data_IF_322925391247
#
_entry.id   IF_322925391247
#
_cell.length_a   1.000
_cell.length_b   1.000
_cell.length_c   1.000
_cell.angle_alpha   90.00
_cell.angle_beta   90.00
_cell.angle_gamma   90.00
#
_symmetry.space_group_name_H-M   'P 1'
#
loop_
_entity.id
_entity.type
_entity.pdbx_description
1 polymer ?
#
# COMPACT_ATOMS: atom_id res chain seq x y z
N UNK A 1 17.14 -4.71 -16.53
CA UNK A 1 15.48 -4.37 -16.83
C UNK A 1 15.47 -3.47 -16.69
N UNK A 2 15.29 -2.35 -17.89
CA UNK A 2 14.73 -0.96 -18.27
C UNK A 2 13.41 -0.71 -17.44
N UNK A 3 12.50 -1.75 -18.02
CA UNK A 3 11.41 -1.47 -17.18
C UNK A 3 11.31 -1.46 -15.29
N UNK A 4 12.26 -2.44 -14.84
CA UNK A 4 12.48 -2.53 -13.42
C UNK A 4 12.82 -1.69 -13.34
N UNK A 5 13.91 -0.37 -13.41
CA UNK A 5 14.87 0.36 -13.05
C UNK A 5 13.46 1.58 -13.15
N UNK A 6 12.97 1.80 -14.18
CA UNK A 6 11.74 3.21 -14.23
C UNK A 6 11.01 2.32 -13.31
N UNK A 7 10.34 1.58 -12.95
CA UNK A 7 9.75 1.25 -11.79
C UNK A 7 9.76 1.45 -10.24
N UNK A 8 11.21 1.40 -10.34
CA UNK A 8 12.07 1.71 -8.88
C UNK A 8 11.92 2.94 -8.62
N UNK A 9 12.59 4.06 -9.92
CA UNK A 9 12.43 5.72 -10.11
C UNK A 9 11.03 6.47 -10.07
N UNK A 10 10.11 5.35 -10.51
CA UNK A 10 8.41 6.16 -10.45
C UNK A 10 7.94 6.35 -9.22
N UNK A 11 8.44 5.14 -7.75
CA UNK A 11 7.78 5.17 -6.74
C UNK A 11 8.31 6.23 -6.11
N UNK A 12 9.75 7.01 -6.21
CA UNK A 12 10.10 8.27 -5.51
C UNK A 12 10.04 9.48 -6.39
N UNK A 13 8.99 9.76 -6.93
CA UNK A 13 8.88 10.85 -8.19
C UNK A 13 9.65 12.02 -7.52
N UNK A 14 9.61 12.47 -6.66
CA UNK A 14 9.86 13.54 -5.50
C UNK A 14 11.51 13.74 -5.19
N UNK A 15 12.47 12.52 -5.36
CA UNK A 15 13.45 11.87 -5.99
C UNK A 15 14.49 11.88 -7.18
N UNK A 16 13.82 11.15 -7.94
CA UNK A 16 14.41 10.84 -9.00
C UNK A 16 13.47 11.89 -10.24
N UNK A 17 12.70 12.64 -10.20
CA UNK A 17 12.12 13.30 -11.23
C UNK A 17 11.34 12.59 -12.05
N UNK A 18 11.15 11.07 -12.11
CA UNK A 18 10.35 9.97 -12.88
C UNK A 18 8.95 10.15 -12.76
N UNK A 19 7.84 10.15 -13.18
CA UNK A 19 6.81 10.16 -12.48
C UNK A 19 5.93 9.01 -13.00
N UNK A 20 5.20 8.13 -12.09
CA UNK A 20 4.03 6.92 -12.85
C UNK A 20 3.39 7.43 -13.83
N UNK A 21 3.15 6.86 -15.13
CA UNK A 21 2.90 6.23 -16.19
C UNK A 21 2.63 5.57 -16.72
N UNK A 22 2.65 4.00 -16.03
CA UNK A 22 1.85 2.65 -16.30
C UNK A 22 1.47 2.55 -14.91
N UNK A 23 0.48 1.25 -15.57
CA UNK A 23 -0.06 0.96 -13.75
C UNK A 23 0.58 0.42 -12.81
N UNK A 24 1.97 -0.71 -13.52
CA UNK A 24 3.14 -1.04 -12.42
C UNK A 24 3.93 -0.02 -11.65
N UNK A 25 3.98 1.30 -12.14
CA UNK A 25 4.70 2.42 -10.87
C UNK A 25 3.52 2.59 -10.58
N UNK A 26 1.98 3.21 -10.75
CA UNK A 26 1.07 3.37 -9.84
C UNK A 26 1.25 2.73 -8.94
N UNK A 27 1.15 1.09 -9.48
CA UNK A 27 1.15 -0.28 -8.41
C UNK A 27 1.66 0.23 -7.13
N UNK A 28 3.18 0.22 -7.48
CA UNK A 28 4.51 0.53 -6.69
C UNK A 28 3.92 1.96 -5.76
N UNK A 29 3.75 2.77 -6.28
CA UNK A 29 3.54 4.48 -5.68
C UNK A 29 3.28 4.13 -4.82
N UNK A 30 1.56 3.98 -4.92
CA UNK A 30 0.42 3.98 -4.15
C UNK A 30 0.71 2.77 -3.35
N UNK A 31 1.14 1.61 -3.51
CA UNK A 31 1.17 0.76 -2.43
C UNK A 31 2.23 0.65 -1.14
N UNK A 32 3.55 1.40 -1.76
CA UNK A 32 4.86 1.15 -1.03
C UNK A 32 4.33 1.65 0.60
N UNK A 33 3.89 2.82 0.84
CA UNK A 33 3.58 3.35 2.23
C UNK A 33 2.58 2.39 2.63
N UNK A 34 1.71 1.99 2.51
CA UNK A 34 0.67 1.21 2.66
C UNK A 34 0.73 -0.08 2.97
N UNK A 35 1.71 -0.78 2.64
CA UNK A 35 2.60 -2.03 3.49
C UNK A 35 2.64 -1.83 4.76
N UNK A 36 3.32 -1.15 4.95
CA UNK A 36 3.99 -0.52 6.09
C UNK A 36 2.74 -0.56 7.17
N UNK A 37 1.70 0.31 6.78
CA UNK A 37 0.62 0.47 7.24
C UNK A 37 -0.61 -0.98 8.08
N UNK A 38 -0.23 -1.82 6.89
CA UNK A 38 -1.04 -3.29 6.84
C UNK A 38 -0.13 -4.17 7.67
N UNK A 39 1.07 -4.05 8.00
CA UNK A 39 1.87 -4.61 8.80
C UNK A 39 1.49 -3.94 10.30
N UNK A 40 1.58 -2.83 10.63
CA UNK A 40 1.31 -2.14 11.43
C UNK A 40 -0.19 -2.49 12.14
N UNK A 41 -0.91 -2.70 11.38
CA UNK A 41 -1.73 -3.57 11.99
C UNK A 41 -2.20 -4.70 12.30
N UNK A 42 -1.27 -5.55 11.62
CA UNK A 42 -1.15 -6.75 12.20
C UNK A 42 -0.15 -7.04 13.36
N UNK A 43 0.58 -5.99 13.80
CA UNK A 43 1.27 -6.25 14.96
C UNK A 43 0.58 -5.54 16.25
N UNK A 44 -0.58 -4.77 16.31
CA UNK A 44 -1.26 -4.90 17.06
C UNK A 44 -2.47 -5.48 17.43
N UNK A 45 -2.59 -6.68 16.32
CA UNK A 45 -3.85 -7.81 16.59
C UNK A 45 -2.97 -8.79 17.81
N UNK A 46 -3.57 -9.78 18.75
CA UNK A 46 -3.01 -10.42 20.17
C UNK A 46 -2.18 -11.82 18.96
N UNK A 47 -2.97 -12.32 18.29
CA UNK A 47 -2.15 -13.00 17.54
C UNK A 47 -0.61 -12.68 16.20
N UNK A 48 -0.74 -11.17 16.39
CA UNK A 48 0.58 -10.67 15.40
C UNK A 48 0.51 -11.12 13.82
N UNK A 49 -0.46 -11.65 13.40
CA UNK A 49 -0.18 -12.57 12.10
C UNK A 49 -1.48 -11.88 10.63
N UNK A 50 -0.70 -11.86 9.85
CA UNK A 50 -1.75 -11.31 8.95
C UNK A 50 -3.27 -12.30 8.57
N UNK A 51 -2.95 -13.54 8.71
CA UNK A 51 -3.84 -14.23 8.37
C UNK A 51 -5.23 -13.52 9.03
N UNK A 52 -5.13 -12.93 10.41
CA UNK A 52 -6.26 -12.54 11.54
C UNK A 52 -6.88 -10.97 11.09
N UNK A 53 -5.92 -10.24 10.39
CA UNK A 53 -6.05 -9.14 9.90
C UNK A 53 -7.43 -9.15 9.01
N UNK A 54 -8.53 -7.98 9.78
CA UNK A 54 -9.80 -7.36 8.75
C UNK A 54 -9.54 -6.51 7.99
N UNK A 55 -10.08 -6.57 6.73
CA UNK A 55 -9.89 -5.21 6.23
C UNK A 55 -10.63 -4.42 6.09
N UNK A 56 -11.89 -3.93 7.11
CA UNK A 56 -12.15 -3.25 7.87
C UNK A 56 -11.22 -2.12 9.16
N UNK A 57 -9.97 -3.03 9.55
CA UNK A 57 -9.45 -2.98 10.19
C UNK A 57 -8.58 -1.73 9.78
N UNK A 58 -8.12 -2.16 8.78
CA UNK A 58 -6.83 -1.37 7.58
C UNK A 58 -7.95 -0.38 7.12
N UNK A 59 -8.86 -0.43 6.40
CA UNK A 59 -10.00 0.97 6.38
C UNK A 59 -9.64 1.92 7.53
N UNK A 60 -9.77 1.37 8.99
CA UNK A 60 -10.19 2.22 10.13
C UNK A 60 -8.61 3.12 10.43
N UNK A 61 -8.39 2.24 10.10
CA UNK A 61 -6.80 2.67 10.40
C UNK A 61 -6.20 3.86 9.71
N UNK A 62 -6.42 3.07 8.37
CA UNK A 62 -6.41 4.77 7.07
C UNK A 62 -7.36 5.80 7.30
N UNK A 63 -8.17 5.81 7.57
CA UNK A 63 -9.41 7.07 7.06
C UNK A 63 -9.62 7.34 8.34
N UNK A 64 -9.56 7.17 9.96
CA UNK A 64 -10.39 7.55 10.55
C UNK A 64 -9.28 8.08 11.73
N UNK A 65 -8.16 6.98 11.99
CA UNK A 65 -7.11 7.16 12.20
C UNK A 65 -5.66 7.25 12.85
N UNK A 66 -5.38 8.85 11.83
CA UNK A 66 -4.17 9.23 11.09
C UNK A 66 -2.96 9.30 11.83
N UNK A 67 -3.30 9.25 13.23
CA UNK A 67 -2.19 8.90 14.05
C UNK A 67 -1.72 7.94 14.62
N UNK A 68 -2.18 6.81 13.82
CA UNK A 68 -1.96 5.26 13.64
C UNK A 68 -1.09 5.22 12.64
N UNK A 69 0.05 4.49 12.41
CA UNK A 69 1.11 5.01 11.65
C UNK A 69 1.11 5.92 10.88
N UNK A 70 1.99 7.32 11.65
CA UNK A 70 1.89 8.31 11.21
C UNK A 70 2.57 8.40 10.19
N UNK A 71 3.37 7.67 9.95
CA UNK A 71 4.40 8.02 8.91
C UNK A 71 3.90 7.32 7.26
N UNK A 72 2.50 6.86 7.32
CA UNK A 72 2.04 6.18 5.96
C UNK A 72 1.21 7.69 5.20
N UNK A 73 1.89 7.82 4.08
CA UNK A 73 1.54 8.50 3.13
C UNK A 73 0.25 8.40 2.51
N UNK A 74 -0.72 8.63 3.18
CA UNK A 74 -2.12 8.54 3.03
C UNK A 74 -2.53 9.13 1.56
N UNK A 75 -1.94 10.19 1.32
CA UNK A 75 -2.53 11.17 0.17
C UNK A 75 -1.89 10.14 -0.83
N UNK A 76 -0.83 9.94 -1.07
CA UNK A 76 -0.06 9.08 -2.04
C UNK A 76 -1.00 8.00 -2.44
N UNK A 77 -1.13 7.06 -1.39
CA UNK A 77 -1.93 5.69 -1.51
C UNK A 77 -3.15 5.94 -1.92
N UNK A 78 -3.95 7.45 -1.76
CA UNK A 78 -5.11 7.96 -2.18
C UNK A 78 -5.24 7.96 -4.09
N UNK A 79 -4.13 8.09 -3.97
CA UNK A 79 -4.03 8.67 -5.40
C UNK A 79 -4.57 7.10 -6.35
N UNK A 80 -4.43 6.08 -6.03
CA UNK A 80 -4.75 4.59 -6.39
C UNK A 80 -6.64 4.89 -7.20
N UNK A 81 -7.07 5.82 -6.43
CA UNK A 81 -8.56 6.35 -7.49
C UNK A 81 -8.36 7.08 -9.02
N UNK A 82 -7.52 8.03 -9.15
CA UNK A 82 -7.40 8.45 -10.25
C UNK A 82 -7.22 7.76 -11.53
N UNK A 83 -7.76 8.61 -12.45
CA UNK A 83 -8.62 7.64 -13.55
C UNK A 83 -7.28 7.74 -14.50
N UNK A 84 -6.60 8.13 -14.11
CA UNK A 84 -4.79 8.03 -15.10
C UNK A 84 -3.42 6.99 -14.42
N UNK A 85 -4.51 6.67 -12.65
CA UNK A 85 -3.28 5.60 -12.03
C UNK A 85 -4.07 4.31 -12.31
N UNK A 86 -4.81 3.67 -11.34
CA UNK A 86 -5.07 2.75 -10.67
C UNK A 86 -6.82 2.46 -11.39
N UNK A 87 -7.23 3.67 -11.45
CA UNK A 87 -8.79 3.80 -11.58
C UNK A 87 -9.57 2.82 -10.61
N UNK A 88 -9.23 2.87 -9.31
CA UNK A 88 -9.44 1.76 -8.36
C UNK A 88 -9.86 2.45 -7.23
N UNK A 89 -11.18 2.21 -6.86
CA UNK A 89 -11.84 2.27 -5.00
C UNK A 89 -10.54 2.24 -3.96
N UNK A 90 -10.20 3.51 -3.34
CA UNK A 90 -9.12 3.21 -2.48
C UNK A 90 -9.63 1.69 -1.56
N UNK A 91 -10.94 1.60 -1.18
CA UNK A 91 -11.36 0.22 -0.26
C UNK A 91 -10.71 -0.88 -0.84
N UNK A 92 -11.43 -0.89 -2.39
CA UNK A 92 -10.69 -1.93 -3.64
C UNK A 92 -9.03 -2.22 -3.57
N UNK A 93 -8.43 -1.00 -2.88
CA UNK A 93 -7.10 -0.80 -3.62
C UNK A 93 -6.39 -1.49 -2.08
N UNK A 94 -6.95 -1.06 -1.15
CA UNK A 94 -6.85 -1.62 0.56
C UNK A 94 -6.96 -3.33 0.66
N UNK A 95 -7.63 -3.22 -0.09
CA UNK A 95 -8.05 -4.79 -0.14
C UNK A 95 -7.18 -6.25 -0.76
N UNK A 96 -7.13 -5.56 -2.02
CA UNK A 96 -5.83 -6.21 -2.70
C UNK A 96 -4.51 -6.16 -2.61
N UNK A 97 -4.69 -5.57 -1.85
CA UNK A 97 -2.76 -4.99 -0.97
C UNK A 97 -3.00 -6.29 -0.07
N UNK A 98 -3.63 -6.13 1.06
CA UNK A 98 -4.11 -6.95 2.34
C UNK A 98 -4.38 -8.32 2.08
N UNK A 99 -4.86 -9.00 0.64
CA UNK A 99 -5.23 -10.11 0.47
C UNK A 99 -3.40 -10.76 -0.41
N UNK A 100 -2.89 -9.65 -0.89
CA UNK A 100 -1.89 -9.96 -1.76
C UNK A 100 -0.60 -10.77 -0.66
N UNK A 101 -0.66 -9.54 0.50
CA UNK A 101 0.43 -9.54 1.87
C UNK A 101 -0.42 -10.95 2.31
N UNK A 102 -1.47 -11.52 2.67
CA UNK A 102 -1.57 -12.08 3.17
C UNK A 102 -1.32 -13.91 2.55
N UNK A 103 -1.19 -13.81 1.29
CA UNK A 103 -0.76 -15.11 0.48
C UNK A 103 0.80 -15.14 0.68
N UNK A 104 1.81 -14.48 0.91
CA UNK A 104 3.22 -14.54 0.91
C UNK A 104 3.08 -14.04 2.85
N UNK A 105 2.52 -14.43 3.59
CA UNK A 105 2.56 -13.97 5.07
C UNK A 105 3.52 -14.56 5.51
N UNK A 106 4.21 -16.14 5.25
CA UNK A 106 5.07 -16.90 5.18
C UNK A 106 6.65 -16.22 4.92
N UNK A 107 6.79 -15.70 3.87
CA UNK A 107 7.76 -15.32 3.31
C UNK A 107 8.31 -14.20 4.18
N UNK A 108 7.61 -12.89 4.40
CA UNK A 108 7.65 -11.19 4.96
C UNK A 108 7.64 -11.89 6.76
N UNK A 109 7.60 -13.30 7.03
CA UNK A 109 8.13 -13.22 8.54
C UNK A 109 6.27 -13.07 9.53
N UNK A 110 5.19 -12.63 8.93
CA UNK A 110 4.29 -12.34 9.54
C UNK A 110 2.56 -12.85 9.15
#
# INVERSE_FOLDING_TARGET
SDTVEHIVKAHAPDLTGVEPTTKADWSIFCCDSLTGLIVAVALVYPSKKLADVKLSSVIKRFLKEPKFAAGTRRADVALCSQSDGLNLPLEKFIEISLRAMQKIAPEINL
#
